data_IF_734286810302
#
_entry.id   IF_734286810302
#
_cell.length_a   1.000
_cell.length_b   1.000
_cell.length_c   1.000
_cell.angle_alpha   90.00
_cell.angle_beta   90.00
_cell.angle_gamma   90.00
#
_symmetry.space_group_name_H-M   'P 1'
#
loop_
_entity.id
_entity.type
_entity.pdbx_description
1 polymer ?
#
# COMPACT_ATOMS: atom_id res chain seq x y z
N UNK A 1 6.88 -36.88 15.59
CA UNK A 1 7.26 -36.03 14.90
C UNK A 1 8.82 -35.67 15.71
N UNK A 2 10.04 -34.97 14.88
CA UNK A 2 11.16 -34.31 15.70
C UNK A 2 10.74 -33.61 16.76
N UNK A 3 10.78 -33.83 17.98
CA UNK A 3 10.81 -32.56 18.90
C UNK A 3 12.12 -31.57 18.96
N UNK A 4 12.92 -32.31 18.96
CA UNK A 4 14.00 -31.34 18.58
C UNK A 4 13.89 -29.86 17.91
N UNK A 5 13.21 -30.48 16.71
CA UNK A 5 12.72 -28.84 15.85
C UNK A 5 11.59 -28.03 16.54
N UNK A 6 10.52 -28.52 17.58
CA UNK A 6 9.60 -28.07 18.34
C UNK A 6 10.21 -27.27 19.51
N UNK A 7 11.78 -28.11 20.26
CA UNK A 7 12.40 -27.45 21.22
C UNK A 7 13.44 -26.26 21.01
N UNK A 8 13.57 -27.12 19.87
CA UNK A 8 13.99 -25.51 18.80
C UNK A 8 14.02 -24.09 18.75
N UNK A 9 12.31 -24.11 18.05
CA UNK A 9 11.72 -22.82 17.98
C UNK A 9 11.30 -22.46 19.31
N UNK A 10 10.96 -23.01 20.27
CA UNK A 10 10.49 -22.72 21.70
C UNK A 10 11.96 -22.18 22.01
N UNK A 11 13.05 -22.11 22.50
CA UNK A 11 14.03 -21.66 22.91
C UNK A 11 14.30 -20.43 21.91
N UNK A 12 14.24 -20.33 20.69
CA UNK A 12 14.28 -18.65 19.46
C UNK A 12 13.71 -17.83 20.86
N UNK A 13 12.46 -18.38 20.76
CA UNK A 13 11.34 -17.15 21.50
C UNK A 13 11.41 -16.39 23.36
N UNK A 14 12.59 -17.50 23.55
CA UNK A 14 12.63 -17.25 24.75
C UNK A 14 14.91 -16.49 24.67
N UNK A 15 15.02 -15.37 24.89
CA UNK A 15 16.16 -14.62 24.56
C UNK A 15 16.61 -14.04 25.75
N UNK A 16 17.65 -13.25 25.77
CA UNK A 16 18.17 -12.41 26.96
C UNK A 16 18.23 -13.30 28.15
N UNK A 17 18.09 -12.45 28.95
CA UNK A 17 17.24 -12.53 30.75
C UNK A 17 16.50 -13.45 30.76
N UNK A 18 15.54 -14.30 30.12
CA UNK A 18 14.70 -14.97 29.56
C UNK A 18 15.12 -16.26 29.03
N UNK A 19 16.55 -16.49 28.82
CA UNK A 19 16.58 -17.95 28.07
C UNK A 19 16.58 -18.76 29.13
N UNK A 20 17.07 -19.15 30.15
CA UNK A 20 16.61 -19.82 31.33
C UNK A 20 15.03 -20.77 31.47
N UNK A 21 14.03 -19.43 31.06
CA UNK A 21 12.30 -20.08 30.48
C UNK A 21 12.80 -20.63 29.61
N UNK A 22 13.29 -20.98 28.39
CA UNK A 22 13.30 -21.84 27.42
C UNK A 22 13.41 -22.92 27.53
N UNK A 23 14.51 -23.63 28.51
CA UNK A 23 14.30 -25.02 28.72
C UNK A 23 13.23 -25.21 29.71
N UNK A 24 12.71 -25.06 30.55
CA UNK A 24 11.82 -24.99 31.39
C UNK A 24 10.10 -25.44 30.49
N UNK A 25 9.97 -24.44 29.47
CA UNK A 25 9.01 -24.37 28.50
C UNK A 25 9.09 -25.45 27.34
N UNK A 26 10.40 -25.89 27.29
CA UNK A 26 10.73 -27.08 26.27
C UNK A 26 10.42 -28.36 27.31
N UNK A 27 10.84 -28.28 28.73
CA UNK A 27 10.61 -29.51 29.60
C UNK A 27 8.95 -29.33 29.89
N UNK A 28 8.41 -28.21 29.49
CA UNK A 28 6.96 -28.49 29.72
C UNK A 28 6.08 -29.35 28.37
N UNK A 29 6.47 -28.85 27.27
CA UNK A 29 6.23 -29.35 26.10
C UNK A 29 6.77 -30.91 25.92
N UNK A 30 7.79 -31.09 26.26
CA UNK A 30 8.44 -32.71 26.21
C UNK A 30 7.41 -33.82 27.03
N UNK A 31 6.83 -33.36 28.45
CA UNK A 31 5.74 -34.47 28.88
C UNK A 31 4.60 -34.52 28.30
N UNK A 32 4.15 -32.92 27.82
CA UNK A 32 2.73 -33.30 27.01
C UNK A 32 2.93 -34.31 25.69
N UNK A 33 4.28 -33.93 25.72
CA UNK A 33 4.76 -34.99 23.83
C UNK A 33 4.75 -36.26 24.24
N UNK A 34 5.19 -36.61 25.26
CA UNK A 34 5.75 -38.22 25.83
C UNK A 34 4.20 -38.67 26.39
N UNK A 35 3.18 -37.57 27.26
CA UNK A 35 2.06 -38.36 27.54
C UNK A 35 1.40 -38.78 26.38
N UNK A 36 1.01 -37.70 25.24
CA UNK A 36 0.36 -38.14 24.36
C UNK A 36 0.59 -39.04 23.49
N UNK A 37 2.23 -39.34 23.17
CA UNK A 37 2.29 -40.26 22.91
C UNK A 37 1.89 -42.14 23.27
N UNK A 38 2.29 -42.05 24.55
CA UNK A 38 1.92 -42.96 25.22
C UNK A 38 0.53 -43.39 25.51
N UNK A 39 -0.52 -42.34 25.35
CA UNK A 39 -1.94 -43.00 26.24
C UNK A 39 -2.88 -42.59 25.17
N UNK A 40 -2.53 -41.86 23.98
CA UNK A 40 -3.21 -42.12 22.50
C UNK A 40 -2.13 -43.10 21.65
N UNK A 41 -0.97 -43.81 21.75
CA UNK A 41 -0.19 -44.20 20.40
C UNK A 41 -0.02 -43.54 19.31
N UNK A 42 0.61 -43.91 18.19
CA UNK A 42 1.10 -43.31 16.85
C UNK A 42 -0.19 -43.02 15.77
N UNK A 43 -0.89 -44.04 16.01
CA UNK A 43 -2.21 -43.65 14.91
C UNK A 43 -3.49 -43.05 15.60
N UNK A 44 -3.71 -42.70 16.51
CA UNK A 44 -4.92 -42.21 17.00
C UNK A 44 -4.62 -40.48 16.42
N UNK A 45 -3.57 -39.88 15.66
CA UNK A 45 -4.09 -38.77 15.02
C UNK A 45 -4.24 -39.14 13.41
N UNK A 46 -5.36 -38.64 13.10
CA UNK A 46 -5.53 -38.96 11.55
C UNK A 46 -4.87 -37.89 10.70
N UNK A 47 -4.84 -36.50 11.28
CA UNK A 47 -3.54 -35.77 10.37
C UNK A 47 -2.34 -36.04 10.38
N UNK A 48 -1.24 -36.20 9.77
CA UNK A 48 0.74 -36.49 10.17
C UNK A 48 1.25 -35.12 9.19
N UNK A 49 1.75 -34.60 10.08
CA UNK A 49 2.56 -33.64 9.52
C UNK A 49 3.60 -34.93 8.48
N UNK A 50 3.96 -34.02 7.36
CA UNK A 50 4.79 -34.66 6.46
C UNK A 50 5.94 -33.75 6.61
N UNK A 51 7.36 -34.46 7.04
CA UNK A 51 8.71 -33.59 6.44
C UNK A 51 8.39 -33.04 4.34
N UNK A 52 8.56 -32.15 4.86
CA UNK A 52 8.79 -31.95 2.96
C UNK A 52 10.61 -31.38 2.72
N UNK A 53 10.82 -31.70 1.86
CA UNK A 53 12.13 -31.38 1.14
C UNK A 53 12.11 -29.57 0.66
N UNK A 54 12.95 -29.23 1.71
CA UNK A 54 13.25 -27.10 1.52
C UNK A 54 13.78 -26.96 -0.43
N UNK A 55 13.22 -26.33 -0.91
CA UNK A 55 13.99 -25.71 -2.11
C UNK A 55 14.24 -24.42 -1.57
N UNK A 56 15.64 -23.87 -1.68
CA UNK A 56 15.72 -22.74 -1.87
C UNK A 56 15.72 -21.74 -0.21
N UNK A 57 15.95 -20.47 0.06
CA UNK A 57 15.91 -19.75 1.32
C UNK A 57 14.21 -19.65 0.72
N UNK A 58 13.54 -19.53 2.09
CA UNK A 58 12.23 -19.44 1.93
C UNK A 58 12.28 -18.30 3.05
N UNK A 59 11.15 -17.69 3.67
CA UNK A 59 10.36 -16.59 4.78
C UNK A 59 8.86 -16.81 5.01
N UNK A 60 8.80 -17.12 6.45
CA UNK A 60 7.84 -16.57 7.33
C UNK A 60 7.49 -15.11 7.15
N UNK A 61 6.26 -14.59 6.45
CA UNK A 61 5.91 -13.20 6.07
C UNK A 61 4.51 -13.45 6.74
N UNK A 62 3.77 -11.50 6.99
CA UNK A 62 2.47 -11.62 7.29
C UNK A 62 2.26 -10.60 5.82
N UNK A 63 0.74 -10.46 5.40
CA UNK A 63 0.43 -10.14 4.73
C UNK A 63 0.96 -8.03 4.57
N UNK A 64 0.80 -8.05 6.07
CA UNK A 64 1.02 -6.39 6.03
C UNK A 64 2.61 -6.25 5.64
N UNK A 65 3.36 -7.36 5.77
CA UNK A 65 4.71 -7.09 5.76
C UNK A 65 4.84 -6.86 4.15
N UNK A 66 4.39 -8.19 3.97
CA UNK A 66 4.70 -8.02 2.11
C UNK A 66 4.36 -6.82 1.33
N UNK A 67 3.30 -5.72 2.04
CA UNK A 67 2.89 -4.60 1.24
C UNK A 67 3.83 -3.72 1.51
N UNK A 68 4.39 -3.44 3.01
CA UNK A 68 5.12 -2.77 3.20
C UNK A 68 6.79 -2.99 2.93
N UNK A 69 7.11 -4.12 2.53
CA UNK A 69 8.52 -4.17 1.77
C UNK A 69 8.30 -4.08 0.46
N UNK A 70 7.05 -4.10 -0.64
CA UNK A 70 6.87 -3.82 -1.34
C UNK A 70 6.71 -2.13 -1.37
N UNK A 71 5.64 -1.32 -0.73
CA UNK A 71 5.96 -0.11 -0.43
C UNK A 71 7.35 0.56 -0.77
N UNK A 72 8.79 -0.40 -0.04
CA UNK A 72 9.85 -0.01 -0.16
C UNK A 72 10.45 -0.05 -1.45
N UNK A 73 10.85 -1.54 -1.62
CA UNK A 73 11.07 -1.58 -3.27
C UNK A 73 10.28 -1.01 -4.26
N UNK A 74 9.20 -0.29 -4.25
CA UNK A 74 8.93 0.25 -5.02
C UNK A 74 9.00 1.83 -4.87
N UNK A 75 10.18 2.12 -4.41
CA UNK A 75 10.60 3.62 -3.70
C UNK A 75 10.02 4.53 -2.85
N UNK A 76 8.67 3.81 -2.35
CA UNK A 76 7.87 4.74 -1.31
C UNK A 76 8.72 5.70 -0.13
N UNK A 77 8.55 6.86 -0.42
CA UNK A 77 9.40 7.92 0.49
C UNK A 77 8.47 8.29 1.35
N UNK A 78 7.02 8.50 1.17
CA UNK A 78 6.19 9.39 2.49
C UNK A 78 4.76 8.48 2.71
N UNK A 79 4.95 7.32 4.17
CA UNK A 79 3.97 7.16 4.00
C UNK A 79 2.97 8.15 5.35
N UNK A 80 2.08 7.70 5.44
CA UNK A 80 1.09 8.89 6.73
C UNK A 80 0.18 7.43 6.78
N UNK A 81 -0.21 7.58 8.45
CA UNK A 81 -1.65 6.77 8.51
C UNK A 81 -2.38 7.47 9.87
N UNK A 82 -3.39 7.24 10.08
CA UNK A 82 -4.40 6.79 11.33
C UNK A 82 -4.08 5.87 12.05
N UNK A 83 -4.17 4.97 12.88
CA UNK A 83 -3.88 3.66 13.57
C UNK A 83 -5.24 3.04 13.54
N UNK A 84 -5.85 2.12 12.72
CA UNK A 84 -6.77 1.56 12.60
C UNK A 84 -6.73 0.44 12.40
N UNK A 85 -7.56 -0.87 12.79
CA UNK A 85 -7.24 -2.32 12.65
C UNK A 85 -7.87 -2.23 11.50
N UNK A 86 -7.18 -3.18 10.43
CA UNK A 86 -6.00 -4.32 10.67
C UNK A 86 -4.41 -3.15 10.20
N UNK A 87 -4.41 -1.91 9.56
CA UNK A 87 -4.37 -1.34 8.32
C UNK A 87 -2.38 -1.12 9.46
N UNK A 88 -2.29 -0.59 11.11
CA UNK A 88 -1.57 -0.04 11.55
C UNK A 88 -0.26 -0.59 11.37
N UNK A 89 -0.05 -2.41 11.78
CA UNK A 89 1.04 -3.10 11.81
C UNK A 89 1.94 -3.04 10.50
N UNK A 90 1.02 -2.23 9.22
CA UNK A 90 2.33 -2.45 7.92
C UNK A 90 3.03 -0.29 8.57
N UNK A 91 2.45 0.15 9.03
CA UNK A 91 2.98 1.57 8.92
C UNK A 91 3.86 1.37 10.11
N UNK A 92 4.15 0.59 11.32
CA UNK A 92 5.00 0.23 12.46
C UNK A 92 5.98 -0.48 11.84
N UNK A 93 5.84 -1.49 10.98
CA UNK A 93 6.63 -2.21 10.23
C UNK A 93 7.58 -1.24 9.04
N UNK A 94 7.00 -0.21 8.04
CA UNK A 94 7.56 1.16 7.58
C UNK A 94 8.85 1.50 8.10
N UNK A 95 7.61 2.10 9.74
CA UNK A 95 8.62 3.15 11.08
C UNK A 95 9.97 2.41 11.08
N UNK A 96 9.72 1.27 11.54
CA UNK A 96 11.20 0.36 12.43
C UNK A 96 12.19 0.46 11.62
N UNK A 97 12.17 0.38 10.20
CA UNK A 97 12.85 0.52 8.75
C UNK A 97 12.85 1.76 7.87
N UNK A 98 12.27 2.87 8.26
CA UNK A 98 12.17 4.05 7.44
C UNK A 98 13.87 4.74 7.19
N UNK A 99 14.88 4.85 8.56
CA UNK A 99 15.98 4.98 8.57
C UNK A 99 17.07 4.30 7.40
N UNK A 100 16.28 2.81 7.08
CA UNK A 100 17.24 1.97 6.75
C UNK A 100 16.94 2.38 5.12
N UNK A 101 15.76 2.56 4.47
CA UNK A 101 15.18 3.21 3.34
C UNK A 101 15.10 4.37 2.82
N UNK A 102 15.42 5.62 3.90
CA UNK A 102 15.09 7.17 3.89
C UNK A 102 13.82 7.36 3.22
N UNK A 103 12.95 6.60 4.12
CA UNK A 103 11.79 6.74 3.82
C UNK A 103 11.08 8.19 5.24
N UNK A 104 9.93 8.98 5.22
CA UNK A 104 9.33 9.52 6.28
C UNK A 104 7.91 8.76 6.35
N UNK A 105 7.97 8.27 7.90
CA UNK A 105 6.25 7.90 8.19
C UNK A 105 6.01 8.89 9.16
N UNK A 106 4.72 9.23 9.23
CA UNK A 106 3.86 9.89 9.82
C UNK A 106 2.82 9.62 10.30
N UNK A 107 2.55 9.58 11.71
CA UNK A 107 1.65 9.40 12.17
C UNK A 107 0.36 10.45 12.35
N UNK A 108 -0.32 10.63 11.59
CA UNK A 108 -1.74 11.88 11.51
C UNK A 108 -2.11 11.49 12.68
N UNK A 109 -3.13 13.04 12.75
CA UNK A 109 -4.28 13.50 13.89
C UNK A 109 -5.35 12.40 13.39
N UNK A 110 -5.79 12.42 12.43
CA UNK A 110 -7.13 11.79 11.32
C UNK A 110 -6.57 11.29 10.06
N UNK A 111 -7.56 10.06 9.43
CA UNK A 111 -7.45 9.81 8.22
C UNK A 111 -7.68 11.30 7.33
N UNK A 112 -8.44 12.30 7.35
CA UNK A 112 -8.21 13.44 6.64
C UNK A 112 -6.94 14.05 6.35
N UNK A 113 -6.23 14.24 7.21
CA UNK A 113 -4.66 14.45 7.33
C UNK A 113 -4.01 13.88 7.10
N UNK A 114 -4.12 12.52 7.20
CA UNK A 114 -3.14 11.87 6.35
C UNK A 114 -3.54 11.10 4.48
N UNK A 115 -4.65 11.29 4.36
CA UNK A 115 -4.67 11.17 2.76
C UNK A 115 -4.22 12.47 2.20
N UNK A 116 -4.52 13.60 2.71
CA UNK A 116 -4.18 15.20 2.37
C UNK A 116 -2.27 15.60 2.59
N UNK A 117 -2.07 15.18 3.41
CA UNK A 117 -0.54 14.93 3.40
C UNK A 117 0.31 13.96 2.64
N UNK A 118 -0.34 12.77 2.60
CA UNK A 118 0.02 12.04 1.11
C UNK A 118 -0.01 12.66 -0.32
N UNK A 119 -0.96 13.04 -0.30
CA UNK A 119 -1.72 13.61 -1.83
C UNK A 119 -0.75 14.90 -2.01
N UNK A 120 -0.17 15.58 -0.73
CA UNK A 120 1.08 16.81 -0.76
C UNK A 120 2.39 16.34 -0.61
N UNK A 121 2.85 15.03 -1.14
CA UNK A 121 4.03 14.23 -0.80
C UNK A 121 4.06 14.15 -2.23
N UNK A 122 2.63 13.74 -2.91
CA UNK A 122 2.68 12.77 -4.06
C UNK A 122 3.07 14.49 -5.35
N UNK A 123 2.74 15.66 -5.05
CA UNK A 123 2.87 16.48 -5.69
C UNK A 123 3.72 16.99 -5.41
N UNK A 124 5.07 16.91 -4.61
CA UNK A 124 6.14 17.03 -4.00
C UNK A 124 7.58 16.16 -4.82
N UNK A 125 6.72 14.90 -5.47
CA UNK A 125 7.66 14.51 -6.38
C UNK A 125 7.72 13.32 -5.10
N UNK A 126 7.34 12.61 -4.44
CA UNK A 126 7.80 11.77 -3.83
C UNK A 126 6.41 10.43 -4.18
N UNK A 127 6.90 9.46 -4.39
CA UNK A 127 5.70 8.12 -4.53
C UNK A 127 5.46 7.80 -2.34
N UNK A 128 4.43 8.32 -2.35
CA UNK A 128 3.56 8.50 -1.29
C UNK A 128 2.26 7.37 -0.83
N UNK A 129 2.09 7.36 0.42
CA UNK A 129 0.99 5.96 0.30
C UNK A 129 0.18 6.29 1.79
N UNK A 130 -0.63 5.75 1.71
CA UNK A 130 -1.28 5.84 2.81
C UNK A 130 -2.03 4.41 3.16
N UNK A 131 -2.52 4.10 4.45
CA UNK A 131 -2.80 2.87 5.00
C UNK A 131 -4.43 3.33 5.91
N UNK A 132 -5.51 2.43 5.95
CA UNK A 132 -6.73 2.71 6.37
C UNK A 132 -7.45 1.32 6.14
N UNK A 133 -8.55 1.22 6.81
CA UNK A 133 -9.73 0.33 6.60
C UNK A 133 -11.25 1.31 6.25
N UNK A 134 -12.21 0.59 6.35
CA UNK A 134 -13.21 0.96 5.62
C UNK A 134 -14.08 2.52 6.21
N UNK A 135 -14.17 2.15 7.83
CA UNK A 135 -14.09 3.77 8.70
C UNK A 135 -13.13 4.97 8.21
N UNK A 136 -12.14 5.07 8.33
CA UNK A 136 -11.33 5.57 7.51
C UNK A 136 -10.90 6.01 5.72
N UNK A 137 -11.06 4.72 5.60
CA UNK A 137 -12.09 5.21 3.70
C UNK A 137 -12.63 6.07 3.42
N UNK A 138 -13.90 5.84 4.57
CA UNK A 138 -14.98 7.21 4.26
C UNK A 138 -14.87 8.71 4.91
N UNK A 139 -13.64 8.81 5.59
CA UNK A 139 -13.09 9.88 5.66
C UNK A 139 -12.19 10.99 4.71
N UNK A 140 -11.24 9.73 3.97
CA UNK A 140 -10.67 10.38 3.21
C UNK A 140 -11.13 10.51 1.92
N UNK A 141 -12.92 10.10 1.48
CA UNK A 141 -13.12 10.22 0.57
C UNK A 141 -13.19 11.46 -0.89
N UNK A 142 -13.07 12.73 0.35
CA UNK A 142 -12.92 14.61 -0.24
C UNK A 142 -11.35 14.46 -0.35
N UNK A 143 -10.38 13.99 0.14
CA UNK A 143 -8.91 14.23 -0.28
C UNK A 143 -8.47 12.97 -1.37
N UNK A 144 -9.52 11.85 -1.65
CA UNK A 144 -9.48 11.21 -2.82
C UNK A 144 -9.71 11.90 -4.01
N UNK A 145 -11.25 12.67 -3.92
CA UNK A 145 -11.47 13.47 -4.69
C UNK A 145 -10.21 14.72 -5.59
N UNK A 146 -9.60 15.39 -4.65
CA UNK A 146 -8.74 16.19 -4.49
C UNK A 146 -7.69 15.54 -5.19
N UNK A 147 -7.43 14.81 -4.90
CA UNK A 147 -6.06 13.59 -5.49
C UNK A 147 -6.47 13.24 -7.35
N UNK A 148 -7.60 13.31 -7.21
CA UNK A 148 -8.08 13.13 -8.50
C UNK A 148 -8.41 14.04 -9.98
N UNK A 149 -9.05 15.17 -9.00
CA UNK A 149 -9.02 16.26 -10.07
C UNK A 149 -7.68 17.34 -10.40
N UNK A 150 -6.69 16.90 -9.20
CA UNK A 150 -5.46 17.78 -9.35
C UNK A 150 -4.53 16.91 -9.94
N UNK A 151 -4.62 15.65 -10.58
CA UNK A 151 -3.94 14.55 -11.09
C UNK A 151 -2.95 14.59 -10.63
N UNK A 152 -2.59 14.34 -9.09
CA UNK A 152 -1.54 14.20 -8.21
C UNK A 152 -0.77 12.64 -8.82
N UNK A 153 0.31 12.32 -8.88
CA UNK A 153 1.28 11.00 -9.28
C UNK A 153 1.02 9.90 -8.19
N UNK A 154 -0.46 9.72 -7.92
CA UNK A 154 -0.57 8.99 -6.24
C UNK A 154 -1.97 9.84 -5.62
N UNK A 155 -1.76 9.61 -4.62
CA UNK A 155 -1.16 8.85 -3.12
C UNK A 155 -1.73 7.34 -3.70
N UNK A 156 -0.91 5.88 -3.38
CA UNK A 156 -1.38 4.81 -3.23
C UNK A 156 -1.98 4.43 -1.57
N UNK A 157 -3.55 4.45 -1.97
CA UNK A 157 -4.14 3.91 -0.41
C UNK A 157 -4.65 2.57 -0.06
N UNK A 158 -3.79 1.94 0.19
CA UNK A 158 -3.82 0.69 0.70
C UNK A 158 -5.44 0.56 2.05
N UNK A 159 -6.40 -0.15 1.29
CA UNK A 159 -7.79 -0.18 1.98
C UNK A 159 -7.59 -1.93 2.39
N UNK A 160 -7.36 -2.13 3.67
CA UNK A 160 -7.16 -3.28 4.52
C UNK A 160 -9.20 -3.42 4.64
N UNK A 161 -9.92 -3.87 3.82
CA UNK A 161 -11.05 -3.95 4.10
C UNK A 161 -11.27 -5.04 5.31
N UNK A 162 -12.17 -4.04 6.19
CA UNK A 162 -12.45 -5.32 7.14
C UNK A 162 -14.29 -5.13 7.57
N UNK A 163 -14.63 -5.93 8.25
CA UNK A 163 -16.27 -6.45 8.14
C UNK A 163 -17.06 -5.08 9.24
N UNK A 164 -18.11 -4.27 7.96
CA UNK A 164 -18.61 -3.09 8.19
C UNK A 164 -20.38 -3.79 8.86
N UNK A 165 -20.92 -2.72 9.07
CA UNK A 165 -20.76 -1.11 8.31
C UNK A 165 -20.52 -0.45 9.88
N UNK A 166 -20.33 0.83 9.39
CA UNK A 166 -19.76 1.53 10.56
C UNK A 166 -18.26 0.95 11.45
N UNK A 167 -18.11 1.07 12.33
CA UNK A 167 -16.82 0.46 13.41
C UNK A 167 -17.13 -1.14 12.89
N UNK A 168 -18.56 -1.98 12.95
CA UNK A 168 -18.37 -3.32 12.22
C UNK A 168 -17.83 -4.39 13.24
N UNK A 169 -17.12 -5.46 12.80
CA UNK A 169 -15.88 -5.90 13.28
C UNK A 169 -14.59 -6.16 13.13
N UNK A 170 -14.08 -5.19 13.91
CA UNK A 170 -12.59 -4.52 13.43
C UNK A 170 -11.71 -5.52 13.24
N UNK A 171 -12.12 -7.07 13.82
CA UNK A 171 -10.92 -8.22 14.19
C UNK A 171 -11.60 -9.09 12.81
N UNK A 172 -12.62 -8.76 11.92
CA UNK A 172 -13.29 -10.40 11.31
C UNK A 172 -12.84 -9.62 9.79
N UNK A 173 -12.83 -9.98 8.68
CA UNK A 173 -12.67 -10.09 7.45
C UNK A 173 -13.49 -9.82 7.02
N UNK A 174 -14.07 -9.17 5.70
CA UNK A 174 -15.04 -8.78 4.66
C UNK A 174 -14.34 -8.35 3.50
N UNK A 175 -15.25 -8.39 2.30
CA UNK A 175 -15.04 -8.06 1.04
C UNK A 175 -15.73 -6.80 1.00
N UNK A 176 -16.89 -6.11 1.74
CA UNK A 176 -18.03 -5.49 1.21
C UNK A 176 -17.53 -4.00 1.31
N UNK A 177 -16.30 -3.26 0.67
CA UNK A 177 -15.87 -2.02 0.28
C UNK A 177 -15.81 -1.74 -0.96
N UNK A 178 -15.97 -2.91 -1.93
CA UNK A 178 -15.85 -2.38 -3.63
C UNK A 178 -16.00 -1.77 -4.40
N UNK A 179 -17.88 -2.00 -3.65
CA UNK A 179 -18.40 -0.41 -4.57
C UNK A 179 -18.15 0.72 -4.06
N UNK A 180 -18.30 0.65 -2.68
CA UNK A 180 -17.90 2.14 -2.11
C UNK A 180 -16.53 2.51 -2.37
N UNK A 181 -15.32 1.35 -2.77
CA UNK A 181 -14.11 2.52 -3.47
C UNK A 181 -14.14 2.67 -4.99
N UNK A 182 -15.04 2.15 -5.94
CA UNK A 182 -15.06 2.53 -7.01
C UNK A 182 -16.12 3.91 -7.64
N UNK A 183 -16.52 4.04 -6.37
CA UNK A 183 -17.65 5.25 -6.53
C UNK A 183 -17.14 6.39 -5.45
N UNK A 184 -16.05 6.18 -4.54
CA UNK A 184 -15.84 7.14 -3.73
C UNK A 184 -15.72 8.37 -4.28
N UNK A 185 -15.83 9.39 -3.54
CA UNK A 185 -15.87 10.60 -3.70
C UNK A 185 -17.12 11.37 -4.30
N UNK A 186 -17.19 12.91 -4.57
CA UNK A 186 -18.42 13.33 -5.64
C UNK A 186 -17.68 13.92 -6.77
N UNK A 187 -18.72 13.58 -7.82
CA UNK A 187 -18.59 13.85 -9.19
C UNK A 187 -17.09 12.59 -10.17
N UNK A 188 -16.71 12.69 -10.91
CA UNK A 188 -16.33 11.48 -11.54
C UNK A 188 -14.68 12.21 -11.98
N UNK A 189 -14.08 10.98 -11.41
CA UNK A 189 -11.97 11.26 -11.94
C UNK A 189 -11.99 9.71 -12.06
N UNK A 190 -10.96 9.42 -12.85
CA UNK A 190 -10.21 8.42 -12.86
C UNK A 190 -9.47 7.76 -11.29
N UNK A 191 -9.73 6.80 -11.18
CA UNK A 191 -8.97 5.55 -10.27
C UNK A 191 -8.74 4.53 -10.59
N UNK A 192 -7.73 3.93 -9.83
CA UNK A 192 -7.16 2.72 -10.29
C UNK A 192 -7.54 1.62 -8.97
N UNK A 193 -8.18 0.65 -9.16
CA UNK A 193 -8.39 -0.31 -7.87
C UNK A 193 -7.41 -1.71 -8.21
N UNK A 194 -6.75 -2.24 -7.31
CA UNK A 194 -5.72 -3.36 -7.78
C UNK A 194 -6.23 -3.88 -6.56
N UNK A 195 -6.65 -5.52 -6.64
CA UNK A 195 -7.13 -6.42 -5.45
C UNK A 195 -6.54 -7.56 -5.62
N UNK A 196 -5.57 -7.87 -4.68
CA UNK A 196 -4.72 -9.02 -4.29
C UNK A 196 -5.29 -10.34 -3.88
N UNK A 197 -5.05 -11.21 -4.49
CA UNK A 197 -5.56 -12.74 -4.42
C UNK A 197 -4.90 -13.47 -2.88
N UNK A 198 -3.67 -13.09 -2.86
CA UNK A 198 -2.68 -14.21 -2.12
C UNK A 198 -1.56 -12.61 -1.66
N UNK A 199 -0.90 -13.60 -0.41
CA UNK A 199 0.29 -12.44 0.00
C UNK A 199 1.58 -12.58 -1.29
N UNK A 200 1.71 -13.11 -2.02
CA UNK A 200 3.00 -12.78 -3.06
C UNK A 200 2.30 -12.05 -3.96
N UNK A 201 0.84 -12.01 -4.70
CA UNK A 201 0.12 -10.96 -5.25
C UNK A 201 0.49 -9.44 -4.32
N UNK A 202 0.21 -9.77 -3.01
CA UNK A 202 -0.21 -8.09 -2.42
C UNK A 202 1.67 -7.62 -2.67
N UNK A 203 2.64 -8.01 -2.79
CA UNK A 203 3.65 -7.87 -3.18
C UNK A 203 3.90 -6.99 -4.19
N UNK A 204 3.54 -8.14 -5.20
CA UNK A 204 3.66 -7.30 -6.46
C UNK A 204 2.93 -6.32 -7.42
N UNK A 205 1.61 -6.53 -6.78
CA UNK A 205 0.60 -5.79 -6.78
C UNK A 205 0.91 -4.34 -6.28
N UNK A 206 1.33 -4.45 -5.10
CA UNK A 206 1.69 -3.17 -4.58
C UNK A 206 2.70 -2.17 -4.87
N UNK A 207 3.53 -3.23 -5.67
CA UNK A 207 4.42 -3.02 -6.57
C UNK A 207 4.08 -2.01 -7.75
N UNK A 208 3.60 -2.62 -8.46
CA UNK A 208 2.24 -1.99 -9.87
C UNK A 208 1.87 -0.60 -9.36
N UNK A 209 1.12 -0.86 -8.18
CA UNK A 209 0.14 0.61 -7.75
C UNK A 209 1.30 1.58 -7.58
N UNK A 210 2.07 1.67 -7.62
CA UNK A 210 3.38 2.80 -7.40
C UNK A 210 3.58 3.33 -9.33
N UNK A 211 4.06 2.36 -9.58
CA UNK A 211 4.02 2.51 -11.57
C UNK A 211 2.53 2.99 -11.96
N UNK A 212 1.36 2.74 -12.23
CA UNK A 212 0.42 3.17 -12.09
C UNK A 212 -0.03 4.40 -11.98
N UNK A 213 0.04 4.38 -10.63
CA UNK A 213 -0.48 5.70 -9.60
C UNK A 213 1.05 6.98 -10.53
N UNK A 214 1.92 7.06 -10.65
CA UNK A 214 2.79 8.09 -11.28
C UNK A 214 2.91 7.82 -13.07
N UNK A 215 2.48 6.99 -13.82
CA UNK A 215 1.92 6.78 -15.11
C UNK A 215 0.68 7.33 -15.30
N UNK A 216 0.11 7.46 -14.67
CA UNK A 216 -1.31 7.86 -15.31
C UNK A 216 -1.92 9.08 -14.21
N UNK A 217 -1.07 9.12 -13.60
CA UNK A 217 -1.19 10.71 -12.71
C UNK A 217 -2.63 10.24 -12.13
N UNK A 218 -2.95 9.25 -11.45
CA UNK A 218 -4.15 8.89 -10.53
C UNK A 218 -4.04 8.33 -9.05
N UNK A 219 -4.92 8.42 -8.20
CA UNK A 219 -4.96 7.38 -6.95
C UNK A 219 -5.31 6.35 -7.37
N UNK A 220 -4.24 5.43 -6.33
CA UNK A 220 -4.67 4.09 -6.43
C UNK A 220 -4.81 3.62 -5.36
N UNK A 221 -5.83 2.51 -5.54
CA UNK A 221 -6.37 1.88 -4.17
C UNK A 221 -5.89 0.27 -4.09
N UNK A 222 -5.52 -0.17 -3.71
CA UNK A 222 -5.05 -1.53 -3.13
C UNK A 222 -5.49 -1.85 -2.15
N UNK A 223 -6.75 -2.70 -2.30
CA UNK A 223 -7.87 -3.53 -2.68
C UNK A 223 -7.80 -4.95 -1.77
N UNK A 224 -7.18 -4.84 -0.54
CA UNK A 224 -6.94 -5.85 0.40
C UNK A 224 -7.60 -6.57 1.52
N UNK A 225 -7.58 -7.23 2.70
CA UNK A 225 -8.58 -7.30 3.32
C UNK A 225 -7.74 -7.64 5.07
N UNK A 226 -8.50 -7.83 5.74
CA UNK A 226 -7.76 -8.32 7.23
C UNK A 226 -7.60 -9.87 7.09
N UNK A 227 -8.01 -10.94 6.73
CA UNK A 227 -7.61 -11.82 6.61
C UNK A 227 -6.15 -12.16 6.10
N UNK A 228 -6.02 -11.15 4.47
CA UNK A 228 -4.92 -11.17 3.69
C UNK A 228 -3.65 -10.61 4.61
N UNK A 229 -4.23 -9.41 5.44
CA UNK A 229 -3.15 -8.81 6.37
C UNK A 229 -2.83 -9.45 7.34
N UNK A 230 -3.19 -10.19 8.03
CA UNK A 230 -2.97 -11.01 9.26
C UNK A 230 -2.70 -12.47 8.94
N UNK A 231 -2.42 -13.02 7.35
CA UNK A 231 -2.38 -14.12 7.49
C UNK A 231 -0.34 -14.73 7.37
N UNK A 232 -0.30 -15.45 7.96
CA UNK A 232 1.17 -15.73 8.02
C UNK A 232 1.24 -16.80 6.91
N UNK A 233 2.35 -16.85 5.88
CA UNK A 233 2.42 -17.43 4.99
C UNK A 233 3.94 -18.06 5.20
N UNK A 234 4.44 -19.06 4.86
CA UNK A 234 5.82 -19.63 4.24
C UNK A 234 5.92 -19.73 2.79
N UNK A 235 6.56 -18.56 2.26
CA UNK A 235 6.90 -18.41 0.79
C UNK A 235 8.54 -18.53 0.79
N UNK A 236 8.28 -18.68 -0.84
CA UNK A 236 9.93 -18.36 -1.17
C UNK A 236 10.24 -16.91 -1.07
N UNK A 237 11.60 -16.33 -1.00
CA UNK A 237 11.90 -15.11 -1.23
C UNK A 237 11.50 -14.10 -2.38
N UNK A 238 10.84 -13.17 -2.11
CA UNK A 238 10.53 -12.36 -3.57
C UNK A 238 11.48 -11.97 -4.36
N UNK A 239 11.05 -12.73 -5.73
CA UNK A 239 11.93 -11.94 -6.92
C UNK A 239 11.87 -10.51 -7.48
N UNK A 240 13.07 -9.71 -7.20
CA UNK A 240 12.89 -8.05 -7.16
C UNK A 240 13.90 -7.52 -8.29
N UNK A 241 13.98 -8.95 -9.36
CA UNK A 241 15.16 -8.27 -10.21
C UNK A 241 14.54 -8.00 -11.57
N UNK A 242 13.47 -8.12 -11.73
CA UNK A 242 12.70 -7.90 -12.88
C UNK A 242 11.67 -6.54 -12.59
N UNK A 243 11.12 -6.19 -10.97
CA UNK A 243 10.62 -4.94 -10.58
C UNK A 243 11.57 -3.46 -11.24
N UNK A 244 11.31 -2.40 -12.31
CA UNK A 244 11.56 -1.36 -12.67
C UNK A 244 10.67 -0.69 -12.30
N UNK A 245 11.04 0.69 -11.63
CA UNK A 245 10.57 1.58 -11.06
C UNK A 245 10.06 2.45 -12.39
N UNK A 246 9.09 2.89 -12.66
CA UNK A 246 8.61 3.39 -13.51
C UNK A 246 7.66 5.14 -13.54
N UNK A 247 8.43 6.34 -13.44
CA UNK A 247 8.13 7.17 -13.03
C UNK A 247 6.75 8.08 -13.66
N UNK A 248 6.53 7.48 -14.78
CA UNK A 248 5.48 8.51 -15.87
C UNK A 248 6.53 9.58 -16.76
N UNK A 249 5.46 10.24 -16.91
CA UNK A 249 5.75 11.53 -17.77
C UNK A 249 6.72 12.85 -16.81
N UNK A 250 7.70 12.18 -15.69
CA UNK A 250 8.12 13.20 -15.02
C UNK A 250 9.58 13.83 -15.66
N UNK A 251 9.10 15.52 -15.79
CA UNK A 251 9.94 16.18 -15.97
C UNK A 251 11.57 16.29 -15.54
N UNK A 252 12.25 16.20 -16.29
CA UNK A 252 13.79 16.96 -15.63
C UNK A 252 13.93 18.08 -16.33
N UNK A 253 15.35 18.79 -15.27
CA UNK A 253 15.29 20.24 -15.50
C UNK A 253 15.50 21.00 -16.80
N UNK A 254 16.23 19.82 -17.72
CA UNK A 254 16.47 20.10 -19.22
C UNK A 254 14.99 20.32 -20.46
N UNK A 255 14.60 19.38 -19.71
CA UNK A 255 13.55 19.58 -20.30
C UNK A 255 12.53 20.46 -20.73
N UNK A 256 12.41 21.21 -19.28
CA UNK A 256 11.95 22.50 -18.35
C UNK A 256 12.51 23.61 -18.83
N UNK A 257 13.97 23.50 -18.96
CA UNK A 257 15.06 24.89 -19.38
C UNK A 257 14.60 24.99 -21.27
N UNK A 258 14.13 24.06 -21.68
CA UNK A 258 13.55 24.14 -23.35
C UNK A 258 12.63 24.81 -23.53
N UNK A 259 11.96 25.01 -22.57
CA UNK A 259 10.41 25.46 -22.61
C UNK A 259 10.07 26.54 -21.75
N UNK A 260 9.74 27.67 -22.02
CA UNK A 260 9.14 29.18 -21.51
C UNK A 260 7.76 28.89 -21.07
N UNK A 261 6.99 28.02 -21.48
CA UNK A 261 5.86 28.06 -21.34
C UNK A 261 5.27 27.02 -20.68
N UNK A 262 5.21 26.19 -19.50
CA UNK A 262 4.99 25.34 -18.58
C UNK A 262 3.56 24.97 -18.77
N UNK A 263 2.91 23.74 -18.52
CA UNK A 263 1.28 23.67 -18.18
C UNK A 263 0.99 22.39 -17.76
N UNK A 264 0.94 22.39 -16.35
CA UNK A 264 0.89 21.47 -15.75
C UNK A 264 -0.02 20.29 -16.24
N UNK A 265 -1.63 20.77 -16.59
CA UNK A 265 -2.62 20.41 -17.13
C UNK A 265 -2.60 20.34 -19.15
N UNK A 266 -1.46 20.37 -19.19
CA UNK A 266 -1.54 20.64 -21.09
C UNK A 266 -2.22 19.07 -21.65
N UNK A 267 -3.33 19.54 -22.62
CA UNK A 267 -4.26 18.89 -23.20
C UNK A 267 -2.84 17.51 -24.23
N UNK A 268 -2.85 16.73 -24.39
CA UNK A 268 -2.27 15.40 -24.44
C UNK A 268 -3.34 14.65 -25.13
N UNK A 269 -3.03 13.74 -26.30
CA UNK A 269 -3.68 12.64 -26.85
C UNK A 269 -4.03 11.86 -25.78
N UNK A 270 -3.48 11.55 -25.31
CA UNK A 270 -3.61 10.50 -24.09
C UNK A 270 -4.13 10.62 -23.05
N UNK A 271 -3.97 12.18 -22.75
CA UNK A 271 -4.74 12.77 -21.72
C UNK A 271 -3.71 12.87 -20.48
N UNK A 272 -2.78 12.08 -19.99
CA UNK A 272 -1.16 13.05 -19.29
C UNK A 272 -0.52 13.57 -19.89
N UNK A 273 -0.26 14.50 -18.92
CA UNK A 273 0.50 16.10 -18.94
C UNK A 273 1.76 15.59 -18.44
N UNK A 274 2.70 15.75 -19.27
CA UNK A 274 4.36 15.89 -18.56
C UNK A 274 4.16 16.85 -16.99
N UNK A 275 4.50 16.10 -16.09
CA UNK A 275 4.76 16.86 -14.89
C UNK A 275 5.92 17.18 -14.23
N UNK A 276 6.16 18.35 -13.73
CA UNK A 276 7.23 18.95 -12.81
C UNK A 276 7.14 18.88 -11.62
N UNK A 277 7.60 18.86 -10.90
CA UNK A 277 7.87 18.55 -9.10
C UNK A 277 8.40 20.36 -8.54
N UNK A 278 7.83 20.87 -7.60
CA UNK A 278 7.84 22.29 -6.85
C UNK A 278 9.56 22.27 -6.56
N UNK A 279 10.34 23.45 -7.03
CA UNK A 279 11.63 23.52 -6.95
C UNK A 279 12.20 23.74 -8.33
N UNK A 280 11.74 23.45 -9.15
CA UNK A 280 12.27 22.65 -10.56
C UNK A 280 12.77 24.13 -11.28
N UNK A 281 13.48 24.30 -11.92
CA UNK A 281 13.78 26.08 -12.90
C UNK A 281 12.76 25.99 -13.87
N UNK A 282 11.88 27.00 -14.32
CA UNK A 282 11.32 26.90 -15.67
C UNK A 282 9.45 25.69 -15.11
N UNK A 283 9.13 24.80 -13.99
CA UNK A 283 8.37 24.06 -13.94
C UNK A 283 7.34 24.98 -13.00
N UNK A 284 6.98 26.49 -13.04
CA UNK A 284 6.47 26.86 -12.12
C UNK A 284 5.00 26.34 -12.37
N UNK A 285 3.81 25.91 -11.97
CA UNK A 285 2.40 25.39 -11.98
C UNK A 285 1.46 25.84 -10.77
N UNK A 286 -0.05 25.94 -10.95
CA UNK A 286 -0.62 25.82 -10.27
C UNK A 286 -1.27 24.93 -9.72
N UNK A 287 -2.26 24.15 -8.72
CA UNK A 287 -2.70 23.22 -8.23
C UNK A 287 -3.78 24.10 -7.52
N UNK A 288 -4.78 23.33 -7.74
CA UNK A 288 -6.48 23.84 -7.23
C UNK A 288 -7.62 22.52 -6.72
N UNK A 289 -8.54 22.99 -6.34
CA UNK A 289 -9.85 21.93 -6.15
C UNK A 289 -10.74 22.10 -7.40
N UNK A 290 -10.75 23.95 -7.06
CA UNK A 290 -11.18 23.93 -8.68
C UNK A 290 -11.22 23.22 -10.13
N UNK A 291 -12.24 23.50 -10.95
CA UNK A 291 -12.30 23.56 -12.42
C UNK A 291 -10.67 24.66 -12.86
N UNK A 292 -10.14 23.97 -13.28
CA UNK A 292 -8.96 24.93 -13.69
C UNK A 292 -8.67 24.52 -15.36
N UNK A 293 -7.89 25.48 -16.13
CA UNK A 293 -7.11 25.30 -17.59
C UNK A 293 -5.64 25.40 -17.37
N UNK A 294 -4.98 24.88 -18.47
CA UNK A 294 -3.43 24.34 -18.69
C UNK A 294 -2.72 24.17 -17.72
N UNK A 295 -2.68 25.80 -17.11
CA UNK A 295 -1.70 26.27 -15.93
C UNK A 295 -2.43 26.06 -14.57
N UNK A 296 -3.26 25.85 -14.18
CA UNK A 296 -3.67 25.04 -13.38
C UNK A 296 -4.32 26.31 -12.40
N UNK A 297 -5.24 27.24 -13.23
CA UNK A 297 -5.89 28.58 -12.89
C UNK A 297 -7.19 28.19 -12.83
N UNK A 298 -8.26 29.04 -11.78
CA UNK A 298 -9.28 28.48 -11.56
C UNK A 298 -10.40 29.01 -13.01
N UNK A 299 -10.79 28.31 -13.55
CA UNK A 299 -12.18 28.72 -14.25
C UNK A 299 -13.13 27.94 -14.73
N UNK A 300 -14.58 28.70 -14.71
CA UNK A 300 -15.58 28.26 -15.06
C UNK A 300 -16.42 28.15 -16.76
N UNK A 301 -15.11 28.40 -17.73
CA UNK A 301 -15.82 28.42 -19.04
C UNK A 301 -16.26 26.98 -19.50
N UNK A 302 -17.59 26.85 -19.95
CA UNK A 302 -18.00 25.24 -20.29
C UNK A 302 -17.33 24.96 -20.70
N UNK A 303 -16.86 25.70 -22.25
CA UNK A 303 -15.35 24.27 -22.91
C UNK A 303 -14.45 24.13 -22.27
N UNK A 304 -13.78 24.90 -21.69
CA UNK A 304 -12.78 24.21 -20.63
C UNK A 304 -12.93 23.07 -19.97
N UNK A 305 -14.15 23.39 -19.02
CA UNK A 305 -14.75 22.33 -18.08
C UNK A 305 -15.31 20.81 -19.09
N UNK A 306 -15.54 20.96 -20.13
CA UNK A 306 -15.76 20.01 -21.10
C UNK A 306 -14.26 19.34 -21.43
N UNK A 307 -13.17 20.15 -21.94
CA UNK A 307 -12.50 19.34 -22.23
C UNK A 307 -11.42 19.04 -20.84
N UNK A 308 -11.55 19.58 -19.86
CA UNK A 308 -10.78 19.08 -18.94
C UNK A 308 -11.44 18.21 -18.37
N UNK A 309 -12.35 17.58 -18.48
CA UNK A 309 -13.62 16.38 -17.68
C UNK A 309 -12.84 15.58 -18.65
N UNK A 310 -13.07 15.47 -20.12
CA UNK A 310 -12.75 14.52 -21.07
C UNK A 310 -11.12 13.91 -20.67
N UNK A 311 -9.99 14.71 -20.85
CA UNK A 311 -8.86 14.69 -20.60
C UNK A 311 -8.86 13.80 -19.29
N UNK A 312 -9.39 14.15 -18.40
CA UNK A 312 -9.26 13.08 -17.08
C UNK A 312 -9.67 11.74 -17.38
N UNK A 313 -10.90 11.90 -17.85
CA UNK A 313 -11.62 10.36 -18.34
C UNK A 313 -10.70 9.92 -18.60
N UNK A 314 -10.22 10.09 -20.10
CA UNK A 314 -9.45 9.46 -20.81
C UNK A 314 -8.61 8.21 -20.31
N UNK A 315 -7.64 8.76 -19.45
CA UNK A 315 -7.07 8.14 -18.47
C UNK A 315 -7.06 6.24 -18.69
N UNK A 316 -8.71 6.39 -18.27
CA UNK A 316 -9.25 5.26 -18.07
C UNK A 316 -9.13 4.42 -18.82
N UNK A 317 -9.37 4.73 -20.46
CA UNK A 317 -8.95 3.73 -21.46
C UNK A 317 -7.76 3.24 -21.73
N UNK A 318 -7.02 3.95 -21.14
CA UNK A 318 -5.39 3.48 -21.06
C UNK A 318 -4.68 2.68 -20.18
N UNK A 319 -5.37 3.05 -18.84
CA UNK A 319 -5.53 1.75 -17.32
C UNK A 319 -6.06 0.32 -17.59
#
# INVERSE_FOLDING_TARGET
YDFGLAAEAIREGFTGRKAALGDLNVNAAKRGYEYAKTSFGGDAFPIKLRKQPLSGKRMMIRGVQAVAIAKLKAGCGFQTYYPITPATDESEYLESHQKDYNMIVVQAEDEISAINMATGAAHAGLRSSTSTSGPGFSLMAEGLGWAGITEAPGPVVVLYQRAGPATGLPTRTEQADLRFALHAAHGEFPRIIIAPGDVVETYYDTFDAFNYAEHYQVPVILLTDKFLASTYQDIPLFNGDNLKVDRGDLLKESDLAASTDYRRYRWTELGISPRAIPGQKGGIFWTTGDEHDEYGHITEAPDIRIKMMRKRMRKIELA
#
